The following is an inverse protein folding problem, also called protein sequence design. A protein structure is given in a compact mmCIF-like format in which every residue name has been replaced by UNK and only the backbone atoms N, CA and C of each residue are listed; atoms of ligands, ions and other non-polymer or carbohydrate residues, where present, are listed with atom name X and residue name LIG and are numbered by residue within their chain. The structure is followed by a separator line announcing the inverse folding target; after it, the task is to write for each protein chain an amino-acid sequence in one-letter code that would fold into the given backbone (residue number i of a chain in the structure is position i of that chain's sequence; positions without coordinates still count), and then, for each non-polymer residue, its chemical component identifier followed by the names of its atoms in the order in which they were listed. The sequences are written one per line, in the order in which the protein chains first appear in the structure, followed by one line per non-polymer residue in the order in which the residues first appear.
data_IF_930342930821
#
_entry.id   IF_930342930821
#
_cell.length_a   1.000
_cell.length_b   1.000
_cell.length_c   1.000
_cell.angle_alpha   90.00
_cell.angle_beta   90.00
_cell.angle_gamma   90.00
#
_symmetry.space_group_name_H-M   'P 1'
#
loop_
_entity.id
_entity.type
_entity.pdbx_description
1 polymer ?
#
# COMPACT_ATOMS: atom_id res chain seq x y z
N UNK A 1 26.12 -16.31 -26.28
CA UNK A 1 25.61 -15.75 -25.13
C UNK A 1 24.48 -15.92 -24.77
N UNK A 2 23.75 -16.49 -23.72
CA UNK A 2 22.63 -17.04 -23.54
C UNK A 2 22.06 -15.60 -23.20
N UNK A 3 20.89 -14.88 -23.42
CA UNK A 3 20.32 -14.00 -23.41
C UNK A 3 20.24 -13.93 -21.44
N UNK A 4 20.48 -12.77 -21.09
CA UNK A 4 20.03 -12.22 -19.60
C UNK A 4 18.56 -12.38 -19.52
N UNK A 5 18.24 -13.35 -18.73
CA UNK A 5 16.50 -13.26 -18.51
C UNK A 5 15.77 -12.06 -18.09
N UNK A 6 14.20 -11.95 -18.79
CA UNK A 6 13.79 -10.19 -17.78
C UNK A 6 13.09 -10.69 -16.91
N UNK A 7 13.46 -9.70 -15.50
CA UNK A 7 12.56 -9.89 -14.48
C UNK A 7 12.20 -7.84 -14.47
N UNK A 8 11.00 -8.91 -14.18
CA UNK A 8 9.66 -7.47 -14.05
C UNK A 8 9.64 -7.38 -12.33
N UNK A 9 9.57 -6.05 -12.12
CA UNK A 9 9.06 -5.49 -10.39
C UNK A 9 7.71 -5.05 -11.08
N UNK A 10 6.90 -5.37 -10.77
CA UNK A 10 5.50 -5.07 -10.62
C UNK A 10 5.14 -4.18 -9.61
N UNK A 11 4.86 -2.88 -9.58
CA UNK A 11 4.45 -2.06 -8.97
C UNK A 11 5.97 -0.98 -8.11
N UNK A 12 5.68 -0.19 -7.75
CA UNK A 12 6.20 0.60 -6.77
C UNK A 12 6.11 0.40 -5.37
N UNK A 13 6.21 -0.21 -5.16
CA UNK A 13 5.65 -0.28 -3.22
C UNK A 13 6.90 -0.04 -2.70
N UNK A 14 7.41 -0.18 -0.98
CA UNK A 14 8.50 -0.10 -0.35
C UNK A 14 9.61 -0.68 -0.70
N UNK A 15 9.11 -2.02 -0.35
CA UNK A 15 10.05 -3.45 -1.00
C UNK A 15 10.97 -3.12 -2.25
N UNK A 16 10.15 -3.20 -2.97
CA UNK A 16 10.74 -2.19 -4.78
C UNK A 16 12.06 -1.40 -4.45
N UNK A 17 11.00 -0.28 -3.72
CA UNK A 17 12.18 1.18 -3.58
C UNK A 17 13.23 0.63 -2.61
N UNK A 18 13.18 0.34 -1.65
CA UNK A 18 14.79 -0.29 -1.10
C UNK A 18 15.08 -1.21 -2.05
N UNK A 19 14.99 -2.01 -2.55
CA UNK A 19 15.73 -2.91 -3.44
C UNK A 19 16.36 -2.04 -4.28
N UNK A 20 15.48 -0.88 -4.92
CA UNK A 20 16.50 0.04 -6.16
C UNK A 20 16.91 1.14 -5.60
N UNK A 21 16.98 1.06 -4.06
CA UNK A 21 17.70 2.11 -3.44
C UNK A 21 19.48 1.23 -3.31
N UNK A 22 19.03 -0.14 -2.68
CA UNK A 22 20.05 -0.97 -2.39
C UNK A 22 21.13 -1.08 -3.99
N UNK A 23 20.47 -1.46 -5.08
CA UNK A 23 21.72 -1.50 -5.75
C UNK A 23 21.96 -0.37 -6.46
N UNK A 24 21.51 0.88 -6.49
CA UNK A 24 21.86 2.30 -6.47
C UNK A 24 23.45 2.45 -6.21
N UNK A 25 22.80 1.90 -4.26
CA UNK A 25 24.36 1.88 -3.55
C UNK A 25 25.30 0.95 -3.58
N UNK A 26 24.72 0.13 -4.48
CA UNK A 26 25.90 -1.34 -4.72
C UNK A 26 25.25 -2.29 -5.61
N UNK A 27 25.55 -1.45 -6.98
CA UNK A 27 25.88 -2.06 -8.12
C UNK A 27 25.82 -3.40 -8.66
N UNK A 28 27.18 -3.61 -7.82
CA UNK A 28 27.28 -5.25 -8.06
C UNK A 28 25.95 -6.35 -7.19
N UNK A 29 25.69 -5.78 -6.61
CA UNK A 29 24.56 -7.01 -6.07
C UNK A 29 23.55 -6.76 -6.88
N UNK A 30 23.16 -5.57 -8.06
CA UNK A 30 22.09 -6.37 -8.78
C UNK A 30 22.15 -7.22 -9.58
N UNK A 31 21.23 -8.13 -10.09
CA UNK A 31 20.86 -8.80 -11.10
C UNK A 31 21.27 -8.34 -12.66
N UNK A 32 22.05 -9.74 -13.15
CA UNK A 32 22.57 -9.56 -14.36
C UNK A 32 21.81 -9.13 -14.88
N UNK A 33 20.21 -9.78 -15.08
CA UNK A 33 19.28 -9.73 -15.95
C UNK A 33 19.11 -8.16 -16.76
N UNK A 34 17.86 -8.04 -17.02
CA UNK A 34 17.14 -7.30 -18.08
C UNK A 34 15.74 -6.90 -17.03
N UNK A 35 16.00 -5.82 -16.32
CA UNK A 35 15.28 -5.57 -15.18
C UNK A 35 14.59 -4.20 -15.42
N UNK A 36 13.10 -4.40 -15.80
CA UNK A 36 12.12 -3.05 -15.74
C UNK A 36 11.10 -3.31 -14.23
N UNK A 37 11.17 -1.91 -14.04
CA UNK A 37 10.23 -1.27 -12.97
C UNK A 37 8.77 -1.18 -13.69
N UNK A 38 7.54 -1.55 -13.50
CA UNK A 38 6.27 -1.78 -13.97
C UNK A 38 5.42 -0.76 -12.67
N UNK A 39 5.33 0.49 -12.87
CA UNK A 39 4.44 1.39 -11.94
C UNK A 39 3.48 2.27 -12.83
N UNK A 40 2.46 2.72 -12.11
CA UNK A 40 1.37 3.67 -12.75
C UNK A 40 1.77 5.11 -12.87
N UNK A 41 2.98 5.47 -12.04
CA UNK A 41 3.18 7.00 -11.98
C UNK A 41 4.42 6.83 -11.56
N UNK A 42 5.31 7.70 -11.99
CA UNK A 42 6.60 7.97 -11.30
C UNK A 42 7.05 8.16 -10.18
N UNK A 43 5.80 8.53 -9.66
CA UNK A 43 6.24 8.87 -7.98
C UNK A 43 5.33 7.95 -6.89
N UNK A 44 5.84 7.46 -5.91
CA UNK A 44 5.34 6.99 -4.60
C UNK A 44 5.11 7.78 -3.63
N UNK A 45 4.30 7.66 -3.26
CA UNK A 45 4.23 8.03 -1.37
C UNK A 45 4.20 6.78 -0.47
N UNK A 46 5.35 7.42 0.16
CA UNK A 46 6.06 6.30 1.56
C UNK A 46 4.53 6.34 2.24
N UNK A 47 3.97 5.27 2.97
CA UNK A 47 3.12 4.95 3.58
C UNK A 47 2.64 5.21 4.66
N UNK A 48 4.42 4.99 5.24
CA UNK A 48 4.77 4.59 6.77
C UNK A 48 4.63 6.33 7.09
N UNK A 49 4.65 7.34 6.09
CA UNK A 49 4.58 8.82 6.74
C UNK A 49 3.44 9.33 6.78
N UNK A 50 2.46 8.96 6.47
CA UNK A 50 1.12 9.31 5.91
C UNK A 50 0.64 9.62 7.18
N UNK A 51 0.34 8.70 8.64
CA UNK A 51 0.27 9.45 9.67
C UNK A 51 0.86 10.95 10.17
N UNK A 52 1.60 10.90 9.68
CA UNK A 52 2.76 12.21 9.83
C UNK A 52 2.58 13.46 9.30
N UNK A 53 1.67 13.37 7.85
CA UNK A 53 1.34 13.95 6.58
C UNK A 53 -0.17 14.60 7.38
N UNK A 54 -0.79 13.47 7.78
CA UNK A 54 -2.39 13.89 8.11
C UNK A 54 -2.26 14.80 9.03
N UNK A 55 -1.47 14.75 10.22
CA UNK A 55 -0.95 15.51 11.78
C UNK A 55 -0.19 16.44 10.96
N UNK A 56 0.02 17.04 9.72
CA UNK A 56 0.74 18.40 9.45
C UNK A 56 1.61 18.50 9.59
N UNK A 57 2.62 16.98 9.90
CA UNK A 57 3.96 16.90 9.96
C UNK A 57 4.99 17.17 8.93
N UNK A 58 4.63 16.89 8.13
CA UNK A 58 4.74 16.59 6.87
C UNK A 58 4.11 17.32 5.55
N UNK A 59 4.70 17.53 4.85
CA UNK A 59 4.20 18.28 3.38
C UNK A 59 4.51 16.87 2.35
N UNK A 60 3.00 17.04 1.31
CA UNK A 60 3.37 15.81 0.40
C UNK A 60 4.60 15.16 -0.44
N UNK A 61 5.28 16.28 -0.74
CA UNK A 61 6.93 16.09 -1.48
C UNK A 61 7.22 15.42 -0.58
N UNK A 62 7.84 15.58 0.81
CA UNK A 62 8.26 15.05 1.53
C UNK A 62 8.30 13.77 1.45
N UNK A 63 7.16 13.31 1.23
CA UNK A 63 6.70 11.42 1.55
C UNK A 63 7.28 11.05 0.05
N UNK A 64 7.32 12.12 -0.76
CA UNK A 64 7.45 11.17 -2.94
C UNK A 64 8.68 10.67 -2.69
N UNK A 65 8.51 9.73 -3.32
CA UNK A 65 9.43 8.82 -3.66
C UNK A 65 9.63 9.05 -5.18
N UNK A 66 10.51 9.68 -6.26
CA UNK A 66 11.06 9.61 -7.73
C UNK A 66 11.67 8.17 -7.88
N UNK A 67 10.13 7.31 -8.35
CA UNK A 67 11.19 6.29 -8.70
C UNK A 67 11.71 5.87 -10.63
N UNK A 68 11.34 6.68 -11.23
CA UNK A 68 11.91 6.99 -12.22
C UNK A 68 13.51 7.48 -12.32
N UNK A 69 13.66 8.71 -11.07
CA UNK A 69 15.18 8.68 -10.75
C UNK A 69 15.89 7.65 -10.04
N UNK A 70 14.88 6.95 -9.06
CA UNK A 70 15.66 5.85 -8.48
C UNK A 70 16.43 4.48 -9.30
N UNK A 71 15.35 4.14 -10.31
CA UNK A 71 15.38 3.21 -11.40
C UNK A 71 16.90 3.62 -12.02
N UNK A 72 16.69 4.73 -12.38
CA UNK A 72 18.22 5.39 -13.16
C UNK A 72 19.38 4.87 -12.29
N UNK A 73 19.11 5.53 -11.33
CA UNK A 73 20.60 5.30 -10.70
C UNK A 73 20.89 3.79 -9.75
N UNK A 74 19.81 2.91 -10.19
CA UNK A 74 19.92 1.67 -10.22
C UNK A 74 19.90 0.81 -11.26
N UNK A 75 20.11 1.53 -12.50
CA UNK A 75 20.40 0.91 -13.49
C UNK A 75 19.26 0.02 -13.94
N UNK A 76 18.02 0.00 -13.82
CA UNK A 76 16.86 -0.69 -13.62
C UNK A 76 15.91 0.12 -14.85
N UNK A 77 15.29 -0.31 -16.18
CA UNK A 77 14.27 0.80 -16.66
C UNK A 77 12.81 0.80 -16.08
N UNK A 78 12.80 2.07 -15.98
CA UNK A 78 11.28 2.28 -16.07
C UNK A 78 10.61 2.50 -17.00
N UNK A 79 9.32 2.11 -17.01
CA UNK A 79 7.74 1.88 -17.57
C UNK A 79 6.72 2.35 -16.69
N UNK A 80 6.38 3.64 -17.19
CA UNK A 80 4.46 4.00 -16.28
C UNK A 80 4.02 3.43 -17.41
N UNK A 81 3.30 2.57 -16.55
CA UNK A 81 2.19 1.94 -17.34
C UNK A 81 1.38 1.24 -15.92
N UNK A 82 -0.29 1.12 -15.97
CA UNK A 82 -1.15 0.49 -15.41
C UNK A 82 -1.06 -1.10 -15.36
N UNK A 83 -0.73 -1.76 -14.55
CA UNK A 83 -1.10 -3.36 -14.40
C UNK A 83 -2.66 -3.98 -14.66
N UNK A 84 -3.27 -3.99 -14.86
CA UNK A 84 -4.58 -4.81 -15.32
C UNK A 84 -4.49 -6.33 -14.93
N UNK A 85 -3.46 -6.75 -14.71
CA UNK A 85 -3.58 -8.71 -14.43
C UNK A 85 -2.59 -9.16 -14.57
N UNK A 86 -2.32 -10.47 -14.71
CA UNK A 86 -1.15 -11.38 -14.65
C UNK A 86 -1.61 -13.24 -15.04
N UNK A 87 -0.77 -12.85 -16.39
CA UNK A 87 -1.31 -14.39 -16.80
C UNK A 87 0.03 -15.36 -16.30
N UNK A 88 0.27 -16.17 -15.51
CA UNK A 88 1.35 -16.77 -14.58
C UNK A 88 1.39 -18.12 -16.16
N UNK A 89 0.77 -18.67 -16.67
CA UNK A 89 0.61 -19.72 -17.13
C UNK A 89 1.93 -19.03 -19.12
N UNK A 90 1.04 -17.87 -19.53
CA UNK A 90 2.21 -17.43 -20.48
C UNK A 90 3.25 -16.76 -19.86
N UNK A 91 3.60 -16.42 -18.66
CA UNK A 91 4.25 -15.34 -18.11
C UNK A 91 4.10 -13.88 -18.62
N UNK A 92 3.12 -13.79 -18.34
CA UNK A 92 2.67 -12.16 -19.27
C UNK A 92 2.10 -11.15 -18.04
N UNK A 93 2.68 -9.42 -17.74
CA UNK A 93 1.44 -8.71 -17.06
C UNK A 93 0.91 -8.15 -18.10
N UNK A 94 -0.47 -8.01 -17.81
CA UNK A 94 -1.60 -7.66 -18.74
C UNK A 94 -1.35 -5.53 -18.47
N UNK A 95 -1.06 -4.46 -19.30
CA UNK A 95 -0.88 -3.41 -18.87
C UNK A 95 -2.85 -2.73 -19.66
N UNK A 96 -2.53 -1.67 -19.45
CA UNK A 96 -3.83 -1.13 -19.69
C UNK A 96 -3.41 -0.07 -20.81
N UNK A 97 -3.87 -0.60 -22.01
CA UNK A 97 -4.15 0.28 -23.63
C UNK A 97 -2.11 0.29 -23.69
N UNK A 98 -1.71 -1.04 -23.37
CA UNK A 98 -0.33 -1.37 -24.09
C UNK A 98 -0.30 -2.70 -24.30
N UNK A 99 0.78 -3.70 -25.09
CA UNK A 99 1.27 -4.71 -25.10
C UNK A 99 1.57 -5.51 -24.04
N UNK A 100 1.21 -6.73 -23.54
CA UNK A 100 1.49 -7.22 -22.70
C UNK A 100 3.09 -7.48 -22.52
N UNK A 101 3.81 -7.32 -21.33
CA UNK A 101 5.10 -7.51 -21.04
C UNK A 101 5.20 -8.99 -20.33
N UNK A 102 6.50 -9.85 -21.13
CA UNK A 102 6.88 -11.22 -20.51
C UNK A 102 7.84 -11.26 -19.76
N UNK A 103 8.08 -12.01 -19.05
CA UNK A 103 9.19 -12.20 -18.07
C UNK A 103 9.49 -13.72 -17.76
N UNK A 104 10.98 -13.69 -16.99
CA UNK A 104 10.88 -14.97 -16.70
C UNK A 104 11.36 -15.17 -15.38
N UNK A 105 11.06 -14.24 -14.80
CA UNK A 105 10.79 -13.95 -13.24
C UNK A 105 10.20 -12.52 -12.95
N UNK A 106 9.18 -12.78 -11.78
CA UNK A 106 8.15 -11.51 -11.60
C UNK A 106 8.36 -11.17 -10.06
N UNK A 107 8.76 -10.21 -9.96
CA UNK A 107 8.53 -9.32 -7.87
C UNK A 107 7.18 -8.62 -8.10
N UNK A 108 6.38 -8.89 -6.90
CA UNK A 108 5.19 -8.24 -6.75
C UNK A 108 5.10 -7.12 -5.74
N UNK A 109 5.13 -5.75 -5.88
CA UNK A 109 5.07 -4.79 -4.71
C UNK A 109 4.04 -4.02 -5.54
N UNK A 110 2.57 -4.48 -5.61
CA UNK A 110 1.31 -3.63 -6.02
C UNK A 110 0.40 -2.94 -5.30
N UNK A 111 0.66 -3.24 -4.16
CA UNK A 111 0.70 -2.39 -2.83
C UNK A 111 -0.93 -3.12 -2.33
N UNK A 112 -1.86 -2.71 -1.82
CA UNK A 112 -3.02 -3.05 -1.43
C UNK A 112 -4.02 -1.72 -1.63
N UNK A 113 -5.49 -2.45 -1.98
CA UNK A 113 -6.52 -1.23 -1.86
C UNK A 113 -7.46 -1.65 -0.54
N UNK A 114 -8.36 -0.59 -0.26
CA UNK A 114 -9.41 -0.62 1.01
C UNK A 114 -10.41 -1.51 0.35
N UNK A 115 -10.93 -2.64 1.38
CA UNK A 115 -12.26 -3.27 0.61
C UNK A 115 -13.94 -2.24 0.62
N UNK A 116 -13.91 -2.23 -1.01
CA UNK A 116 -15.29 -1.10 -0.89
C UNK A 116 -16.28 -1.43 0.07
N UNK A 117 -16.81 -0.14 0.08
CA UNK A 117 -17.98 -0.04 1.29
C UNK A 117 -18.90 1.02 0.84
N UNK A 118 -20.46 1.25 1.03
CA UNK A 118 -21.28 1.68 0.52
C UNK A 118 -21.08 3.42 1.73
N UNK A 119 -20.27 3.14 3.01
CA UNK A 119 -19.91 3.96 3.48
C UNK A 119 -18.58 4.86 3.79
N UNK A 120 -18.23 6.37 3.48
CA UNK A 120 -17.14 6.29 3.75
C UNK A 120 -15.80 6.60 2.72
N UNK A 121 -14.81 7.54 2.90
CA UNK A 121 -13.88 7.53 1.83
C UNK A 121 -12.84 6.09 2.38
N UNK A 122 -12.59 5.29 1.59
CA UNK A 122 -11.26 4.69 1.75
C UNK A 122 -9.80 5.22 2.02
N UNK A 123 -9.32 4.56 3.00
CA UNK A 123 -7.69 5.58 3.11
C UNK A 123 -6.99 4.92 2.13
N UNK A 124 -7.38 4.03 1.61
CA UNK A 124 -6.53 3.68 0.17
C UNK A 124 -7.13 3.13 -1.10
N UNK A 125 -7.07 4.44 -2.32
CA UNK A 125 -5.79 4.69 -2.75
C UNK A 125 -5.73 6.08 -1.61
N UNK A 126 -4.54 6.56 -1.46
CA UNK A 126 -4.37 7.58 -0.65
C UNK A 126 -4.84 9.26 -0.92
N UNK A 127 -4.92 9.10 -2.35
CA UNK A 127 -5.04 10.14 -3.13
C UNK A 127 -6.55 10.78 -2.96
N UNK A 128 -7.17 10.09 -2.89
CA UNK A 128 -8.49 10.03 -2.66
C UNK A 128 -8.80 10.63 -1.01
N UNK A 129 -8.58 9.68 -0.02
CA UNK A 129 -8.32 10.22 1.02
C UNK A 129 -7.91 11.68 1.73
N UNK A 130 -6.81 11.99 1.25
CA UNK A 130 -5.88 12.86 1.48
C UNK A 130 -6.97 14.19 0.79
N UNK A 131 -7.35 14.35 -0.54
CA UNK A 131 -8.34 15.07 -0.94
C UNK A 131 -9.49 15.38 0.08
N UNK A 132 -10.29 14.35 -0.01
CA UNK A 132 -11.19 14.37 1.26
C UNK A 132 -11.00 15.05 2.44
N UNK A 133 -9.80 14.89 3.07
CA UNK A 133 -9.28 15.68 4.59
C UNK A 133 -9.15 16.97 4.12
N UNK A 134 -8.40 17.14 2.99
CA UNK A 134 -8.31 18.96 2.45
C UNK A 134 -9.62 19.52 2.13
N UNK A 135 -10.98 18.96 2.22
CA UNK A 135 -12.07 19.47 1.63
C UNK A 135 -13.29 19.75 3.03
N UNK A 136 -12.45 19.05 4.11
CA UNK A 136 -12.99 18.87 5.18
C UNK A 136 -12.77 20.13 6.20
N UNK A 137 -13.75 20.32 6.77
CA UNK A 137 -14.01 22.08 7.67
C UNK A 137 -13.68 21.84 9.20
N UNK A 138 -12.46 22.09 9.56
CA UNK A 138 -11.87 21.71 10.93
C UNK A 138 -12.87 21.87 12.24
N UNK A 139 -13.88 23.38 11.90
CA UNK A 139 -14.71 23.92 12.65
C UNK A 139 -15.88 23.18 12.24
N UNK A 140 -16.58 22.41 11.72
CA UNK A 140 -17.41 21.61 11.31
C UNK A 140 -18.24 20.90 12.81
N UNK A 141 -19.44 20.55 13.38
CA UNK A 141 -20.19 20.26 14.32
C UNK A 141 -20.21 18.42 14.13
N UNK A 142 -19.81 18.42 12.86
CA UNK A 142 -20.44 17.09 12.39
C UNK A 142 -19.24 16.19 13.09
N UNK A 143 -19.31 14.94 13.98
CA UNK A 143 -18.09 14.05 14.23
C UNK A 143 -17.59 13.20 12.86
N UNK A 144 -16.30 13.66 12.35
CA UNK A 144 -15.12 12.32 11.81
C UNK A 144 -15.17 11.59 12.32
N UNK A 145 -15.77 10.55 11.58
CA UNK A 145 -15.80 8.82 11.74
C UNK A 145 -14.36 8.63 11.41
N UNK A 146 -13.28 7.71 12.00
CA UNK A 146 -12.53 6.48 11.41
C UNK A 146 -13.15 5.31 11.69
N UNK A 147 -13.23 4.74 10.84
CA UNK A 147 -13.42 3.08 10.86
C UNK A 147 -12.75 1.98 10.54
N UNK A 148 -12.69 1.15 11.57
CA UNK A 148 -11.60 0.58 11.81
C UNK A 148 -10.65 0.81 12.88
N UNK A 149 -10.82 -0.04 14.04
CA UNK A 149 -9.60 0.11 15.50
C UNK A 149 -8.46 -0.50 15.12
N UNK A 150 -7.89 -1.17 13.85
CA UNK A 150 -6.45 -1.69 14.08
C UNK A 150 -5.58 -0.41 13.83
N UNK A 151 -4.57 -0.74 13.32
CA UNK A 151 -3.15 -0.09 13.37
C UNK A 151 -3.71 1.45 12.68
N UNK A 152 -3.96 1.06 11.50
CA UNK A 152 -3.90 2.38 10.83
C UNK A 152 -4.99 3.42 10.99
N UNK A 153 -6.19 2.39 11.56
CA UNK A 153 -7.35 3.57 12.43
C UNK A 153 -6.40 4.42 13.50
N UNK A 154 -6.30 3.71 14.31
CA UNK A 154 -5.62 4.42 15.26
C UNK A 154 -4.71 5.61 14.94
N UNK A 155 -3.67 4.74 14.30
CA UNK A 155 -2.43 5.94 13.76
C UNK A 155 -3.58 7.59 12.97
N UNK A 156 -4.23 6.88 12.29
CA UNK A 156 -5.22 7.86 11.21
C UNK A 156 -6.17 8.61 12.21
N UNK A 157 -6.50 8.44 13.39
CA UNK A 157 -7.48 9.64 14.11
C UNK A 157 -6.64 9.91 15.26
N UNK A 158 -5.41 9.07 15.60
CA UNK A 158 -4.42 10.08 16.32
C UNK A 158 -3.97 11.29 15.63
N UNK A 159 -3.33 11.04 14.56
CA UNK A 159 -3.35 12.09 13.39
C UNK A 159 -3.85 13.41 13.22
N UNK A 160 -5.28 12.96 12.86
CA UNK A 160 -6.72 13.95 13.04
C UNK A 160 -6.72 14.97 14.20
N UNK A 161 -6.31 14.09 15.26
CA UNK A 161 -6.66 15.14 16.51
C UNK A 161 -5.46 15.61 16.48
N UNK A 162 -4.35 15.49 16.49
CA UNK A 162 -3.36 16.67 16.33
C UNK A 162 -3.67 17.24 14.94
N UNK A 163 -3.99 17.10 14.18
CA UNK A 163 -4.20 18.27 13.04
C UNK A 163 -5.50 18.91 13.64
N UNK A 164 -6.45 18.39 14.18
CA UNK A 164 -7.59 19.10 14.42
C UNK A 164 -8.09 19.34 15.84
N UNK A 165 -7.39 20.11 17.21
CA UNK A 165 -7.47 19.48 18.28
C UNK A 165 -8.85 19.88 18.44
N UNK A 166 -9.57 20.65 18.19
CA UNK A 166 -11.67 20.90 18.68
C UNK A 166 -11.81 19.70 18.02
N UNK A 167 -11.90 19.54 16.53
CA UNK A 167 -12.83 18.36 15.87
C UNK A 167 -13.06 17.39 16.72
N UNK A 168 -14.85 16.85 16.39
CA UNK A 168 -15.31 15.72 17.17
C UNK A 168 -14.67 14.79 16.54
N UNK A 169 -13.94 14.05 17.10
CA UNK A 169 -13.35 12.33 16.40
C UNK A 169 -13.98 11.33 16.85
N UNK A 170 -14.57 10.39 16.02
CA UNK A 170 -15.01 9.05 16.59
C UNK A 170 -14.20 8.04 15.77
N UNK A 171 -13.84 6.91 16.50
CA UNK A 171 -13.09 5.48 16.13
C UNK A 171 -14.26 4.52 16.50
N UNK A 172 -14.90 3.96 15.24
CA UNK A 172 -15.38 2.97 15.47
C UNK A 172 -14.84 1.48 14.88
N UNK A 173 -15.24 0.48 16.03
CA UNK A 173 -14.72 -0.50 16.04
C UNK A 173 -15.89 -1.63 15.62
N UNK A 174 -15.83 -2.65 14.92
CA UNK A 174 -16.42 -3.22 14.59
C UNK A 174 -17.02 -4.61 16.03
N UNK A 175 -15.85 -4.90 16.72
CA UNK A 175 -15.86 -6.17 17.98
C UNK A 175 -14.43 -6.52 18.29
N UNK A 176 -14.51 -6.68 19.75
CA UNK A 176 -13.43 -6.78 20.54
C UNK A 176 -13.16 -5.82 21.53
N UNK A 177 -12.40 -6.04 22.21
CA UNK A 177 -12.05 -4.98 23.20
C UNK A 177 -10.19 -4.21 23.44
N UNK A 178 -10.67 -3.32 23.15
CA UNK A 178 -9.07 -2.38 22.63
C UNK A 178 -8.28 -2.90 24.01
N UNK A 179 -7.39 -2.43 23.94
CA UNK A 179 -5.82 -2.56 24.83
C UNK A 179 -6.15 -1.47 25.85
N UNK A 180 -6.60 -1.86 26.95
CA UNK A 180 -7.01 -1.09 28.06
C UNK A 180 -5.97 0.59 27.91
N UNK A 181 -4.49 0.34 27.60
CA UNK A 181 -3.74 1.70 27.53
C UNK A 181 -4.27 2.51 26.11
N UNK A 182 -4.63 1.73 25.28
CA UNK A 182 -5.19 2.37 23.83
C UNK A 182 -6.39 2.79 24.40
N UNK A 183 -7.61 2.25 24.87
CA UNK A 183 -8.47 2.76 25.27
C UNK A 183 -8.21 4.31 26.30
N UNK A 184 -7.50 4.46 27.33
CA UNK A 184 -6.68 5.88 28.16
C UNK A 184 -6.23 6.89 27.55
N UNK A 185 -5.62 6.17 25.92
CA UNK A 185 -5.05 7.15 24.95
C UNK A 185 -5.94 7.88 24.20
N UNK A 186 -6.70 6.99 23.63
CA UNK A 186 -8.20 7.81 22.99
C UNK A 186 -9.34 8.67 24.02
N UNK A 187 -9.26 8.10 25.40
CA UNK A 187 -10.33 8.83 26.46
C UNK A 187 -9.33 10.45 26.46
N UNK A 188 -7.73 10.13 26.56
CA UNK A 188 -7.69 11.28 26.79
C UNK A 188 -7.42 12.37 25.71
N UNK A 189 -6.92 11.74 24.73
CA UNK A 189 -7.07 12.33 23.29
C UNK A 189 -8.60 12.80 22.89
N UNK A 190 -9.48 12.80 23.83
CA UNK A 190 -11.02 12.83 23.47
C UNK A 190 -11.34 12.29 22.45
N UNK A 191 -11.42 11.14 21.94
CA UNK A 191 -11.39 10.39 20.77
C UNK A 191 -12.68 9.43 21.42
N UNK A 192 -13.89 9.54 20.77
CA UNK A 192 -15.05 8.54 21.18
C UNK A 192 -15.02 7.31 20.21
N UNK A 193 -15.20 6.13 21.28
CA UNK A 193 -15.19 5.02 20.70
C UNK A 193 -16.35 4.59 20.33
N UNK A 194 -16.93 4.03 19.42
CA UNK A 194 -17.96 3.57 18.79
C UNK A 194 -18.29 1.92 18.78
N UNK A 195 -19.07 1.00 19.23
CA UNK A 195 -18.83 -0.31 19.16
C UNK A 195 -19.79 -0.54 18.20
N UNK A 196 -19.91 -1.85 17.06
CA UNK A 196 -20.97 -2.83 15.94
C UNK A 196 -20.32 -1.47 15.00
N UNK A 197 -21.92 -1.77 13.96
CA UNK A 197 -22.28 -1.45 13.01
C UNK A 197 -23.09 -0.47 13.25
N UNK A 198 -22.90 0.97 13.96
CA UNK A 198 -23.32 2.09 13.99
C UNK A 198 -23.79 2.80 12.12
N UNK A 199 -24.67 3.10 11.70
CA UNK A 199 -25.37 3.69 10.37
C UNK A 199 -24.56 5.63 10.92
N UNK A 200 -23.93 5.76 10.10
CA UNK A 200 -23.30 6.90 10.29
C UNK A 200 -23.46 7.91 9.00
N UNK A 201 -24.37 8.43 8.80
CA UNK A 201 -24.25 9.20 7.48
C UNK A 201 -23.53 10.36 7.44
N UNK A 202 -22.59 10.76 8.16
CA UNK A 202 -21.42 11.84 7.91
C UNK A 202 -20.23 11.95 7.88
N UNK A 203 -19.36 12.90 7.88
CA UNK A 203 -18.16 12.22 7.11
C UNK A 203 -17.51 11.00 7.50
N UNK A 204 -16.53 10.00 6.89
CA UNK A 204 -15.92 8.76 7.72
C UNK A 204 -14.81 8.76 6.37
N UNK A 205 -13.74 8.09 7.59
CA UNK A 205 -12.39 7.23 6.45
C UNK A 205 -12.95 6.25 6.88
N UNK A 206 -12.35 5.14 6.35
CA UNK A 206 -12.16 3.31 5.93
C UNK A 206 -10.81 2.96 6.13
N UNK A 207 -10.33 2.56 7.39
CA UNK A 207 -9.40 1.63 7.49
C UNK A 207 -9.51 0.30 7.93
N UNK A 208 -10.56 -0.47 7.25
CA UNK A 208 -11.31 -1.30 7.36
C UNK A 208 -10.15 -2.38 6.61
N UNK A 209 -9.69 -3.32 6.50
CA UNK A 209 -8.75 -4.46 5.96
C UNK A 209 -8.73 -3.73 4.59
N UNK A 210 -7.26 -4.51 4.20
CA UNK A 210 -6.86 -4.46 2.90
C UNK A 210 -7.05 -5.82 2.14
N UNK A 211 -6.74 -5.68 0.95
CA UNK A 211 -7.43 -6.68 0.20
C UNK A 211 -6.17 -6.25 -1.48
N UNK A 212 -5.21 -7.33 -1.92
CA UNK A 212 -4.50 -7.12 -2.98
C UNK A 212 -5.55 -6.33 -4.46
N UNK A 213 -4.99 -6.09 -5.25
CA UNK A 213 -5.51 -5.67 -6.59
C UNK A 213 -6.46 -6.65 -7.16
N UNK A 214 -7.97 -6.24 -7.33
CA UNK A 214 -8.84 -6.91 -7.99
C UNK A 214 -8.46 -8.06 -8.89
N UNK A 215 -7.41 -7.89 -10.07
CA UNK A 215 -6.82 -8.54 -10.71
C UNK A 215 -6.45 -9.95 -10.30
N UNK A 216 -7.26 -10.95 -10.52
CA UNK A 216 -7.47 -12.41 -10.42
C UNK A 216 -6.93 -12.94 -11.43
N UNK A 217 -6.19 -13.65 -11.73
CA UNK A 217 -5.65 -15.08 -12.87
C UNK A 217 -6.96 -15.86 -12.19
N UNK A 218 -7.04 -16.81 -13.17
CA UNK A 218 -8.29 -17.53 -12.92
C UNK A 218 -8.09 -19.18 -11.58
N UNK A 219 -6.59 -18.96 -11.24
CA UNK A 219 -5.93 -20.12 -10.58
C UNK A 219 -5.12 -19.64 -9.37
N UNK A 220 -4.96 -18.34 -9.49
CA UNK A 220 -4.22 -17.97 -8.44
C UNK A 220 -4.70 -17.48 -7.01
N UNK A 221 -4.41 -18.19 -6.05
CA UNK A 221 -5.02 -18.22 -4.83
C UNK A 221 -4.07 -16.84 -4.09
N UNK A 222 -3.92 -16.04 -3.75
CA UNK A 222 -3.28 -15.90 -2.37
C UNK A 222 -3.03 -15.77 -1.27
N UNK A 223 -1.80 -16.54 -0.85
CA UNK A 223 -1.88 -17.09 0.42
C UNK A 223 -1.23 -16.37 1.71
N UNK A 224 -1.64 -15.44 2.09
CA UNK A 224 -1.00 -14.44 3.18
C UNK A 224 -0.32 -15.05 3.73
N UNK A 225 0.84 -14.94 4.31
CA UNK A 225 1.72 -15.16 5.31
C UNK A 225 1.74 -14.34 6.71
N UNK A 226 1.15 -15.25 7.74
CA UNK A 226 1.05 -14.83 8.75
C UNK A 226 2.68 -14.42 9.74
N UNK A 227 3.04 -13.34 9.79
CA UNK A 227 4.10 -13.00 10.64
C UNK A 227 5.23 -14.01 10.96
N UNK A 228 6.58 -12.89 10.20
CA UNK A 228 7.88 -13.08 10.43
C UNK A 228 8.33 -12.34 9.65
N UNK A 229 9.33 -11.05 9.78
CA UNK A 229 9.74 -9.93 8.74
C UNK A 229 10.85 -10.50 8.03
N UNK A 230 10.16 -11.75 7.04
CA UNK A 230 11.35 -12.23 6.08
C UNK A 230 10.54 -11.82 5.04
N UNK A 231 10.86 -11.46 3.85
CA UNK A 231 10.44 -10.99 2.79
C UNK A 231 9.96 -12.78 1.80
N UNK A 232 8.86 -12.62 1.84
CA UNK A 232 7.92 -13.99 2.05
C UNK A 232 7.96 -13.65 0.30
N UNK A 233 8.68 -14.82 -0.54
CA UNK A 233 7.99 -15.08 -2.10
C UNK A 233 6.72 -15.75 -1.77
N UNK A 234 5.40 -15.13 -2.16
CA UNK A 234 4.58 -15.78 -2.03
C UNK A 234 4.22 -17.01 -3.29
N UNK A 235 4.44 -18.29 -2.38
CA UNK A 235 4.57 -19.41 -2.97
C UNK A 235 2.85 -19.59 -4.14
N UNK A 236 2.85 -19.49 -5.13
CA UNK A 236 1.30 -19.09 -5.59
C UNK A 236 0.81 -21.00 -6.37
N UNK A 237 -0.06 -21.60 -5.51
CA UNK A 237 -0.19 -22.72 -5.99
C UNK A 237 -1.16 -23.56 -7.55
N UNK A 238 -0.40 -24.03 -8.26
CA UNK A 238 -1.20 -24.22 -9.46
C UNK A 238 0.08 -24.26 -10.37
N UNK A 239 1.56 -23.57 -9.92
CA UNK A 239 2.64 -23.81 -10.76
C UNK A 239 3.81 -24.80 -9.94
N UNK A 240 4.26 -25.69 -10.96
CA UNK A 240 5.08 -26.93 -10.39
C UNK A 240 5.91 -26.08 -9.81
N UNK A 241 6.51 -25.99 -8.62
CA UNK A 241 7.50 -25.48 -7.44
C UNK A 241 8.62 -25.35 -8.80
N UNK A 242 8.91 -23.96 -8.97
CA UNK A 242 10.26 -23.56 -9.54
C UNK A 242 11.14 -24.03 -8.98
N UNK A 243 12.41 -24.73 -9.28
CA UNK A 243 13.47 -25.15 -8.90
C UNK A 243 13.82 -24.29 -7.74
N UNK A 244 14.71 -24.28 -5.88
CA UNK A 244 14.79 -24.00 -5.13
C UNK A 244 15.73 -22.98 -5.03
N UNK A 245 16.40 -22.53 -6.57
CA UNK A 245 17.79 -21.53 -6.97
C UNK A 245 17.27 -20.16 -6.39
N UNK A 246 16.54 -19.86 -6.15
CA UNK A 246 15.54 -18.63 -6.06
C UNK A 246 15.85 -18.21 -4.62
N UNK A 247 16.27 -18.47 -3.36
CA UNK A 247 16.67 -18.30 -2.18
C UNK A 247 17.71 -16.69 -2.33
N UNK A 248 17.54 -15.70 -3.21
CA UNK A 248 18.56 -14.42 -2.32
C UNK A 248 18.69 -14.15 -1.15
N UNK A 249 19.91 -15.05 -0.71
CA UNK A 249 20.41 -14.84 0.83
C UNK A 249 20.66 -13.27 1.56
#
# INVERSE_FOLDING_TARGET
MTAAGVLLLAGGGHSHALVLKRWAMRPEQRPKQSITLVNRSSTALYSGMVPGLIAGLYQRDELAIDLRQLCDQAGVAFMEAEITGLNPQDKCLLLRNRPELHFDWLSLDVGAVSRPSATGIPIKPLEASLAFLESEDPSDSEPLRVIGAGAAGLEVVLALRRRWPQRALQLQQRSGQLDPALQQLLQQAQIKVIDGDDSHSGPSLLCTGSQGPGWRPPVCRWIPMAGSGRIAASRWRGIPPCSPAATVR
#
